data_IF_707791705898
#
_entry.id   IF_707791705898
#
_cell.length_a   1.000
_cell.length_b   1.000
_cell.length_c   1.000
_cell.angle_alpha   90.00
_cell.angle_beta   90.00
_cell.angle_gamma   90.00
#
_symmetry.space_group_name_H-M   'P 1'
#
loop_
_entity.id
_entity.type
_entity.pdbx_description
1 polymer ?
#
# COMPACT_ATOMS: atom_id res chain seq x y z
N UNK A 1 -5.56 -1.08 -15.29
CA UNK A 1 -6.78 -1.25 -16.39
C UNK A 1 -8.29 -0.74 -15.23
N UNK A 2 -7.98 -0.93 -14.27
CA UNK A 2 -9.18 -0.04 -13.08
C UNK A 2 -8.62 1.59 -13.48
N UNK A 3 -7.56 1.77 -13.07
CA UNK A 3 -6.97 3.57 -12.69
C UNK A 3 -7.72 4.28 -14.55
N UNK A 4 -7.52 3.28 -16.02
CA UNK A 4 -7.74 3.62 -16.52
C UNK A 4 -9.33 4.07 -17.17
N UNK A 5 -10.06 2.70 -16.89
CA UNK A 5 -11.31 3.26 -16.98
C UNK A 5 -12.08 4.23 -16.01
N UNK A 6 -11.34 4.32 -14.78
CA UNK A 6 -11.65 5.23 -13.96
C UNK A 6 -11.22 6.61 -14.70
N UNK A 7 -10.54 6.84 -15.33
CA UNK A 7 -9.88 8.07 -16.13
C UNK A 7 -10.52 8.16 -16.63
N UNK A 8 -10.68 7.42 -17.91
CA UNK A 8 -11.64 7.78 -18.78
C UNK A 8 -13.42 8.11 -18.70
N UNK A 9 -13.75 8.05 -17.62
CA UNK A 9 -15.26 8.20 -17.00
C UNK A 9 -14.81 9.78 -16.53
N UNK A 10 -13.57 9.97 -15.96
CA UNK A 10 -13.46 11.74 -15.10
C UNK A 10 -13.26 12.63 -16.42
N UNK A 11 -12.67 12.01 -17.29
CA UNK A 11 -12.65 13.08 -18.46
C UNK A 11 -13.37 13.58 -19.71
N UNK A 12 -14.76 12.22 -19.31
CA UNK A 12 -16.35 12.96 -20.17
C UNK A 12 -16.82 14.12 -19.12
N UNK A 13 -17.00 13.22 -17.90
CA UNK A 13 -17.97 13.95 -16.59
C UNK A 13 -17.35 15.43 -16.55
N UNK A 14 -15.84 16.01 -16.70
CA UNK A 14 -15.12 16.71 -15.78
C UNK A 14 -14.68 17.38 -17.89
N UNK A 15 -15.19 17.05 -18.30
CA UNK A 15 -14.65 17.88 -20.04
C UNK A 15 -13.00 17.82 -20.13
N UNK A 16 -12.45 17.14 -19.68
CA UNK A 16 -10.93 16.96 -19.71
C UNK A 16 -10.35 16.43 -20.75
N UNK A 17 -8.63 17.30 -21.52
CA UNK A 17 -8.40 16.64 -22.64
C UNK A 17 -7.74 15.61 -22.18
N UNK A 18 -6.63 15.80 -20.97
CA UNK A 18 -6.16 14.73 -20.36
C UNK A 18 -5.99 14.39 -18.99
N UNK A 19 -5.93 13.24 -17.78
CA UNK A 19 -6.21 13.10 -16.71
C UNK A 19 -5.90 11.87 -16.62
N UNK A 20 -5.29 11.44 -15.16
CA UNK A 20 -4.91 10.32 -14.17
C UNK A 20 -5.22 10.64 -13.13
N UNK A 21 -5.59 9.52 -12.74
CA UNK A 21 -5.23 9.25 -11.31
C UNK A 21 -4.28 8.93 -10.90
N UNK A 22 -3.28 9.04 -9.73
CA UNK A 22 -2.22 8.59 -9.01
C UNK A 22 -2.47 7.41 -8.76
N UNK A 23 -1.13 7.07 -9.43
CA UNK A 23 -0.53 5.09 -9.48
C UNK A 23 -0.03 4.83 -7.90
N UNK A 24 1.05 6.06 -7.77
CA UNK A 24 1.69 6.22 -6.43
C UNK A 24 0.80 6.15 -5.52
N UNK A 25 -0.24 6.96 -5.49
CA UNK A 25 -1.45 6.94 -4.08
C UNK A 25 -1.78 5.17 -3.77
N UNK A 26 -1.89 4.76 -4.81
CA UNK A 26 -2.24 3.38 -4.84
C UNK A 26 -1.15 2.76 -3.96
N UNK A 27 -0.40 2.35 -4.52
CA UNK A 27 0.65 1.93 -4.66
C UNK A 27 1.38 2.34 -3.18
N UNK A 28 1.08 3.21 -2.43
CA UNK A 28 1.86 4.00 -1.25
C UNK A 28 0.64 2.97 -0.30
N UNK A 29 -0.69 2.96 -0.22
CA UNK A 29 -1.48 2.16 0.25
C UNK A 29 -1.33 0.49 0.02
N UNK A 30 -1.45 -0.24 -1.01
CA UNK A 30 -1.02 -1.03 -0.93
C UNK A 30 0.27 -1.74 0.04
N UNK A 31 1.38 -0.96 -0.22
CA UNK A 31 2.48 -1.41 0.72
C UNK A 31 1.85 -1.56 1.89
N UNK A 32 1.47 -0.72 2.54
CA UNK A 32 0.64 -0.61 3.87
C UNK A 32 0.24 -2.00 4.47
N UNK A 33 -1.04 -2.10 3.51
CA UNK A 33 -2.04 -3.45 3.48
C UNK A 33 -1.23 -4.63 3.34
N UNK A 34 -0.26 -4.91 2.53
CA UNK A 34 0.79 -5.90 2.59
C UNK A 34 1.44 -6.43 3.17
N UNK A 35 2.13 -4.95 3.99
CA UNK A 35 2.95 -5.32 5.30
C UNK A 35 1.93 -5.72 6.59
N UNK A 36 1.07 -5.39 5.80
CA UNK A 36 0.20 -5.77 7.78
C UNK A 36 -0.61 -7.32 7.41
N UNK A 37 -1.22 -7.01 5.94
CA UNK A 37 -1.58 -8.88 5.67
C UNK A 37 -0.48 -10.00 5.86
N UNK A 38 0.73 -9.43 5.50
CA UNK A 38 2.00 -10.43 6.10
C UNK A 38 2.27 -10.70 7.27
N UNK A 39 2.58 -10.05 7.74
CA UNK A 39 3.00 -9.93 9.32
C UNK A 39 1.78 -10.95 9.97
N UNK A 40 0.11 -10.77 9.78
CA UNK A 40 -1.14 -11.37 10.17
C UNK A 40 -0.87 -12.82 10.04
N UNK A 41 -0.43 -13.46 8.86
CA UNK A 41 -0.33 -14.74 7.96
C UNK A 41 1.03 -15.11 8.62
N UNK A 42 2.04 -14.66 9.17
CA UNK A 42 3.12 -15.02 10.12
C UNK A 42 3.07 -15.44 11.35
N UNK A 43 2.12 -14.56 11.92
CA UNK A 43 1.04 -15.75 13.29
C UNK A 43 0.50 -16.59 12.81
N UNK A 44 -0.36 -16.51 11.62
CA UNK A 44 -0.99 -17.61 11.72
C UNK A 44 -0.60 -18.89 11.39
N UNK A 45 0.81 -19.21 10.52
CA UNK A 45 1.63 -19.67 10.26
C UNK A 45 2.39 -20.64 11.73
N UNK A 46 2.91 -19.32 12.23
CA UNK A 46 3.36 -20.00 13.40
C UNK A 46 2.21 -20.94 14.16
N UNK A 47 1.31 -20.23 14.90
CA UNK A 47 -0.12 -21.22 15.24
C UNK A 47 0.18 -22.49 14.89
N UNK A 48 -0.21 -22.65 13.36
CA UNK A 48 -0.41 -23.72 12.58
C UNK A 48 0.80 -24.64 12.37
N UNK A 49 2.00 -24.38 13.48
CA UNK A 49 3.22 -25.26 13.29
C UNK A 49 4.17 -25.17 12.01
N UNK A 50 3.92 -23.97 11.13
CA UNK A 50 4.51 -24.54 9.76
C UNK A 50 5.54 -24.29 10.10
N UNK A 51 6.30 -25.39 9.49
CA UNK A 51 7.96 -25.51 9.72
C UNK A 51 8.82 -23.75 8.60
N UNK A 52 9.69 -23.37 9.60
CA UNK A 52 10.51 -22.72 8.91
C UNK A 52 11.09 -22.59 7.43
N UNK A 53 11.58 -23.71 7.28
CA UNK A 53 11.88 -24.49 5.60
C UNK A 53 10.93 -24.97 5.49
N UNK A 54 10.13 -24.86 5.35
CA UNK A 54 8.63 -25.43 4.73
C UNK A 54 8.19 -24.26 3.52
N UNK A 55 7.65 -24.92 2.64
CA UNK A 55 7.47 -24.54 1.68
C UNK A 55 6.32 -23.30 1.25
N UNK A 56 5.75 -23.51 1.74
CA UNK A 56 4.57 -22.10 2.22
C UNK A 56 5.26 -20.60 3.22
N UNK A 57 5.88 -21.18 4.08
CA UNK A 57 7.03 -20.40 4.81
C UNK A 57 8.14 -19.70 3.54
N UNK A 58 8.23 -20.52 2.67
CA UNK A 58 9.41 -19.99 1.69
C UNK A 58 9.06 -19.03 1.11
N UNK A 59 8.11 -19.60 -0.07
CA UNK A 59 7.24 -18.74 -0.33
C UNK A 59 6.56 -17.66 -0.07
N UNK A 60 6.27 -17.37 0.67
CA UNK A 60 5.57 -15.51 1.36
C UNK A 60 6.85 -15.15 1.69
N UNK A 61 7.91 -15.82 2.42
CA UNK A 61 8.88 -14.99 2.32
C UNK A 61 10.13 -14.57 1.40
N UNK A 62 9.62 -15.38 -0.10
CA UNK A 62 10.27 -14.92 -1.21
C UNK A 62 9.33 -13.45 -1.48
N UNK A 63 8.27 -13.69 -1.69
CA UNK A 63 6.94 -12.47 -2.30
C UNK A 63 6.81 -11.46 -1.29
N UNK A 64 6.97 -11.43 -0.06
CA UNK A 64 6.38 -10.54 0.71
C UNK A 64 6.15 -8.69 0.03
N UNK A 65 7.01 -8.76 -0.31
CA UNK A 65 7.12 -7.22 -1.26
C UNK A 65 6.89 -7.29 -2.82
N UNK A 66 6.16 -8.38 -3.43
CA UNK A 66 6.09 -7.72 -4.97
C UNK A 66 4.73 -6.80 -5.21
N UNK A 67 5.80 -6.19 -6.05
CA UNK A 67 4.50 -4.94 -6.83
C UNK A 67 2.93 -5.64 -7.33
N UNK A 68 3.16 -6.30 -8.05
CA UNK A 68 2.13 -7.41 -8.74
C UNK A 68 1.16 -7.33 -7.71
N UNK A 69 -0.06 -7.47 -8.22
CA UNK A 69 -1.63 -7.62 -7.53
C UNK A 69 -2.85 -8.12 -8.42
N UNK A 70 -4.02 -8.25 -8.22
CA UNK A 70 -5.21 -8.75 -8.81
C UNK A 70 -6.18 -7.58 -8.64
N UNK A 71 -7.18 -8.05 -9.21
CA UNK A 71 -7.97 -6.93 -9.46
C UNK A 71 -9.08 -6.86 -8.15
N UNK A 72 -9.68 -7.61 -7.43
CA UNK A 72 -9.78 -7.30 -6.24
C UNK A 72 -9.01 -6.61 -4.69
N UNK A 73 -7.78 -6.80 -5.19
CA UNK A 73 -6.74 -6.06 -4.27
C UNK A 73 -6.96 -4.61 -4.96
N UNK A 74 -6.67 -4.03 -6.03
CA UNK A 74 -7.09 -2.71 -6.49
C UNK A 74 -8.43 -2.22 -6.40
N UNK A 75 -9.63 -2.99 -6.30
CA UNK A 75 -11.11 -2.67 -5.98
C UNK A 75 -10.98 -2.23 -4.12
N UNK A 76 -10.03 -3.27 -3.38
CA UNK A 76 -9.91 -3.12 -1.80
C UNK A 76 -9.60 -1.71 -1.64
N UNK A 77 -8.57 -1.48 -2.45
CA UNK A 77 -7.67 -0.10 -1.87
C UNK A 77 -8.54 1.18 -2.42
N UNK A 78 -9.16 1.10 -3.55
CA UNK A 78 -10.21 1.74 -4.01
C UNK A 78 -10.88 2.00 -3.46
N UNK A 79 -11.73 1.33 -2.64
CA UNK A 79 -13.27 1.13 -1.69
C UNK A 79 -12.58 1.81 -0.51
N UNK A 80 -11.47 1.63 0.37
CA UNK A 80 -10.78 1.97 1.31
C UNK A 80 -10.49 3.00 1.57
N UNK A 81 -9.67 3.52 0.43
CA UNK A 81 -8.37 4.70 0.54
C UNK A 81 -8.87 5.87 -0.59
N UNK A 82 -9.98 5.23 -1.89
CA UNK A 82 -10.24 6.34 -2.45
C UNK A 82 -9.32 6.31 -3.63
N UNK A 83 -9.48 8.08 -4.73
CA UNK A 83 -8.75 7.66 -5.56
C UNK A 83 -8.30 9.89 -5.43
N UNK A 84 -7.09 9.96 -5.88
CA UNK A 84 -6.56 11.37 -5.64
C UNK A 84 -5.71 11.61 -7.11
N UNK A 85 -6.32 12.54 -7.96
CA UNK A 85 -6.05 12.93 -9.21
C UNK A 85 -4.22 12.72 -8.88
N UNK A 86 -3.64 12.88 -9.97
CA UNK A 86 -2.18 12.49 -10.27
C UNK A 86 -1.03 13.76 -9.68
N UNK A 87 -1.72 14.82 -10.25
CA UNK A 87 -1.17 16.50 -9.50
C UNK A 87 -1.31 16.35 -8.15
N UNK A 88 -2.08 15.77 -7.64
CA UNK A 88 -2.57 16.06 -5.82
C UNK A 88 -1.43 14.96 -5.18
N UNK A 89 -0.60 13.58 -5.93
CA UNK A 89 -0.35 12.86 -5.33
C UNK A 89 1.10 12.18 -6.69
N UNK A 90 2.26 12.75 -5.86
CA UNK A 90 2.95 12.65 -7.94
C UNK A 90 4.02 10.94 -7.59
N UNK A 91 4.27 10.89 -8.75
CA UNK A 91 5.62 9.78 -8.53
C UNK A 91 6.46 10.77 -7.82
N UNK A 92 7.29 8.74 -7.06
CA UNK A 92 8.67 9.31 -6.49
C UNK A 92 10.00 8.42 -7.17
N UNK A 93 11.16 8.71 -7.11
CA UNK A 93 12.15 8.03 -7.44
C UNK A 93 11.63 6.64 -7.27
N UNK A 94 11.06 5.94 -5.92
CA UNK A 94 10.92 4.70 -5.45
C UNK A 94 9.95 4.39 -6.18
N UNK A 95 8.25 5.45 -6.57
CA UNK A 95 7.40 4.68 -6.92
C UNK A 95 7.68 4.16 -8.76
N UNK A 96 8.90 4.73 -9.16
CA UNK A 96 9.05 4.56 -10.59
C UNK A 96 10.19 3.25 -10.38
N UNK A 97 10.94 2.89 -9.73
CA UNK A 97 12.32 2.29 -9.32
C UNK A 97 12.12 1.56 -7.95
N UNK A 98 11.27 0.06 -7.79
CA UNK A 98 10.79 0.14 -6.79
C UNK A 98 11.88 -0.44 -5.66
N UNK A 99 13.11 -1.26 -6.23
CA UNK A 99 14.05 -2.36 -5.67
C UNK A 99 14.60 -1.82 -4.65
N UNK A 100 15.16 -0.71 -4.45
CA UNK A 100 15.76 -0.09 -2.99
C UNK A 100 14.78 -0.40 -1.70
N UNK A 101 13.27 0.17 -2.04
CA UNK A 101 12.28 0.32 -1.05
C UNK A 101 12.40 -1.24 -1.05
N UNK A 102 11.94 -2.11 -1.83
CA UNK A 102 11.82 -3.69 -1.25
C UNK A 102 12.62 -4.27 -0.90
N UNK A 103 13.83 -4.29 -0.98
CA UNK A 103 14.98 -4.43 -0.62
C UNK A 103 15.06 -3.92 1.17
N UNK A 104 14.80 -3.42 1.50
CA UNK A 104 14.63 -2.47 2.83
C UNK A 104 13.73 -3.16 3.41
N UNK A 105 12.23 -3.09 2.62
CA UNK A 105 10.92 -3.66 3.27
C UNK A 105 10.83 -4.99 3.79
N UNK A 106 11.26 -5.69 2.75
CA UNK A 106 11.88 -6.95 2.55
C UNK A 106 12.67 -7.68 3.92
N UNK A 107 13.87 -7.17 4.21
CA UNK A 107 14.62 -6.76 5.42
C UNK A 107 14.01 -7.40 6.31
N UNK A 108 13.08 -5.75 6.69
CA UNK A 108 12.40 -5.71 8.25
C UNK A 108 11.07 -6.58 8.62
N UNK A 109 10.29 -7.31 6.94
CA UNK A 109 9.34 -8.09 7.14
C UNK A 109 9.49 -9.46 7.74
N UNK A 110 10.79 -10.10 7.18
CA UNK A 110 11.82 -10.92 7.44
C UNK A 110 12.36 -11.00 9.07
N UNK A 111 12.60 -9.83 9.77
CA UNK A 111 13.06 -9.70 10.77
C UNK A 111 12.29 -9.56 11.77
N UNK A 112 10.66 -9.15 11.32
CA UNK A 112 9.31 -9.39 11.98
C UNK A 112 8.84 -10.51 11.43
N UNK A 113 8.67 -11.52 11.20
CA UNK A 113 8.82 -12.89 11.08
C UNK A 113 9.03 -13.91 11.85
N UNK A 114 10.56 -13.76 12.38
CA UNK A 114 10.89 -13.93 13.28
C UNK A 114 10.99 -13.73 15.00
N UNK A 115 10.50 -12.56 14.43
CA UNK A 115 10.37 -11.84 15.83
C UNK A 115 8.82 -12.59 16.17
N UNK A 116 7.72 -12.25 15.35
CA UNK A 116 5.97 -13.01 15.67
C UNK A 116 6.57 -14.43 15.97
N UNK A 117 7.23 -15.10 15.32
CA UNK A 117 7.01 -16.72 15.51
C UNK A 117 7.96 -16.92 16.59
N UNK A 118 8.97 -16.16 17.24
CA UNK A 118 9.33 -16.10 18.59
C UNK A 118 8.39 -16.43 19.49
N UNK A 119 7.54 -15.26 19.70
CA UNK A 119 6.37 -14.67 20.31
C UNK A 119 5.41 -15.49 20.24
N UNK A 120 5.01 -16.82 19.72
CA UNK A 120 3.82 -17.41 19.10
C UNK A 120 4.65 -18.40 20.02
N UNK A 121 5.44 -18.93 19.69
CA UNK A 121 6.92 -20.21 20.57
C UNK A 121 6.64 -20.01 21.87
N UNK A 122 6.63 -18.66 22.92
CA UNK A 122 6.78 -17.84 23.65
C UNK A 122 5.27 -18.39 24.32
N UNK A 123 4.23 -18.71 24.02
CA UNK A 123 2.72 -18.02 24.46
C UNK A 123 1.97 -16.95 24.73
N UNK A 124 3.05 -16.24 24.05
CA UNK A 124 2.11 -14.36 24.34
C UNK A 124 0.95 -14.79 23.84
N UNK A 125 0.19 -13.52 24.45
CA UNK A 125 -1.35 -13.43 24.05
C UNK A 125 -1.23 -12.44 23.11
N UNK A 126 -2.58 -12.87 22.51
CA UNK A 126 -3.10 -12.42 21.55
C UNK A 126 -2.77 -10.51 21.42
N UNK A 127 -3.21 -10.14 22.31
CA UNK A 127 -2.77 -8.86 22.81
C UNK A 127 -2.18 -8.38 22.43
N UNK A 128 -0.81 -8.89 22.96
CA UNK A 128 0.68 -8.53 23.07
C UNK A 128 1.30 -8.76 21.75
N UNK A 129 0.97 -9.75 20.58
CA UNK A 129 1.20 -9.48 19.79
C UNK A 129 0.76 -8.76 18.46
N UNK A 130 -1.01 -8.46 19.15
CA UNK A 130 -1.19 -7.94 18.06
C UNK A 130 -0.66 -6.37 18.26
N UNK A 131 -0.30 -5.96 19.27
CA UNK A 131 0.29 -4.71 20.19
C UNK A 131 1.94 -4.47 18.85
N UNK A 132 2.38 -5.83 19.30
CA UNK A 132 3.67 -5.72 18.47
C UNK A 132 3.68 -5.72 16.98
N UNK A 133 2.17 -5.92 16.45
CA UNK A 133 2.22 -5.40 15.06
C UNK A 133 1.64 -4.35 14.40
N UNK A 134 1.21 -3.63 15.33
CA UNK A 134 1.01 -2.01 15.43
C UNK A 134 2.12 -1.56 15.15
N UNK A 135 3.71 -2.00 16.22
CA UNK A 135 4.69 -1.08 16.22
C UNK A 135 5.09 -1.44 14.85
N UNK A 136 5.50 -2.57 14.23
CA UNK A 136 6.07 -3.16 13.54
C UNK A 136 5.53 -2.26 12.11
N UNK A 137 3.97 -1.98 12.15
CA UNK A 137 2.95 -1.23 10.75
C UNK A 137 3.89 0.10 10.70
N UNK A 138 4.05 0.82 12.77
CA UNK A 138 4.93 1.64 12.13
C UNK A 138 5.87 2.28 11.56
N UNK A 139 6.31 1.31 11.84
CA UNK A 139 8.42 0.96 11.06
C UNK A 139 7.92 1.09 9.76
N UNK A 140 7.04 -0.18 9.09
CA UNK A 140 7.02 -0.49 7.56
C UNK A 140 6.28 1.07 6.81
N UNK A 141 4.79 1.60 7.68
CA UNK A 141 4.69 3.30 7.67
C UNK A 141 5.93 4.07 7.11
N UNK A 142 6.87 4.14 8.01
CA UNK A 142 7.57 5.11 8.47
C UNK A 142 8.68 4.87 6.82
N UNK A 143 8.94 3.80 6.47
CA UNK A 143 9.88 3.72 5.32
C UNK A 143 9.59 3.68 4.32
N UNK A 144 7.96 3.13 3.91
CA UNK A 144 7.34 3.68 2.67
C UNK A 144 7.15 5.59 2.81
N UNK A 145 6.64 5.77 3.72
CA UNK A 145 6.28 7.15 3.15
C UNK A 145 7.97 8.35 3.38
N UNK A 146 8.98 7.63 3.84
CA UNK A 146 10.45 8.36 3.00
C UNK A 146 10.45 8.24 1.69
N UNK A 147 9.67 6.92 1.36
CA UNK A 147 10.03 6.50 -0.12
C UNK A 147 9.11 7.24 -0.96
N UNK A 148 8.31 7.07 -0.67
CA UNK A 148 6.75 7.78 -1.63
C UNK A 148 6.23 9.14 -1.49
N UNK A 149 6.61 9.41 -0.59
CA UNK A 149 5.50 10.51 0.13
C UNK A 149 5.18 10.14 0.74
N UNK A 150 3.86 11.44 1.77
CA UNK A 150 2.46 10.85 2.80
C UNK A 150 1.56 11.59 1.65
N UNK A 151 0.75 10.79 1.48
CA UNK A 151 -0.84 11.28 0.61
C UNK A 151 -1.76 12.02 1.92
N UNK A 152 -1.63 13.32 1.11
CA UNK A 152 -2.38 14.29 2.08
C UNK A 152 -3.61 13.69 2.71
N UNK A 153 -4.21 13.96 3.58
CA UNK A 153 -5.37 13.43 4.62
C UNK A 153 -6.74 14.51 3.35
N UNK A 154 -6.37 15.29 2.69
CA UNK A 154 -7.52 16.03 2.07
C UNK A 154 -6.52 16.62 0.71
N UNK A 155 -7.30 16.84 -0.25
CA UNK A 155 -6.95 17.43 -1.68
C UNK A 155 -8.08 18.52 -1.95
N UNK A 156 -7.33 19.47 -2.39
CA UNK A 156 -8.05 20.99 -3.48
C UNK A 156 -7.75 19.84 -4.70
N UNK A 157 -8.74 19.78 -5.82
CA UNK A 157 -8.15 19.49 -7.06
C UNK A 157 -8.79 20.54 -8.06
N UNK A 158 -7.81 21.05 -8.70
CA UNK A 158 -7.71 22.27 -9.13
C UNK A 158 -7.23 22.15 -11.08
N UNK A 159 -8.26 22.43 -11.97
CA UNK A 159 -7.73 21.99 -13.37
C UNK A 159 -8.64 23.05 -14.33
N UNK A 160 -8.35 22.84 -15.18
CA UNK A 160 -9.10 23.60 -16.58
C UNK A 160 -9.58 22.72 -17.45
N UNK A 161 -10.85 23.24 -18.07
CA UNK A 161 -11.64 22.13 -19.02
C UNK A 161 -11.06 22.49 -20.09
N UNK A 162 -12.22 22.00 -20.90
CA UNK A 162 -11.79 21.86 -22.11
C UNK A 162 -11.95 23.43 -22.90
N UNK A 163 -12.86 24.41 -22.64
CA UNK A 163 -13.19 25.85 -22.57
C UNK A 163 -11.95 26.88 -22.20
N UNK A 164 -10.50 25.90 -21.59
CA UNK A 164 -10.08 26.85 -20.78
C UNK A 164 -10.57 27.65 -19.76
N UNK A 165 -11.96 27.02 -19.32
CA UNK A 165 -12.41 27.45 -17.81
C UNK A 165 -11.90 26.95 -16.74
N UNK A 166 -11.24 27.84 -16.07
CA UNK A 166 -10.44 27.28 -14.43
C UNK A 166 -11.53 26.81 -13.51
N UNK A 167 -11.65 25.37 -12.67
CA UNK A 167 -12.18 24.44 -12.07
C UNK A 167 -11.59 24.41 -10.96
N UNK A 168 -12.53 23.95 -9.68
CA UNK A 168 -11.85 23.68 -8.30
C UNK A 168 -12.95 22.76 -7.56
N UNK A 169 -12.35 21.64 -7.58
CA UNK A 169 -12.98 20.36 -6.71
C UNK A 169 -12.71 20.54 -5.38
N UNK A 170 -13.10 20.43 -3.95
CA UNK A 170 -12.57 20.03 -2.63
C UNK A 170 -12.74 21.64 -2.21
N UNK A 171 -12.10 20.90 -0.33
CA UNK A 171 -11.36 19.97 -0.34
C UNK A 171 -12.49 18.30 -0.30
N UNK A 172 -11.57 17.25 -1.10
CA UNK A 172 -11.83 15.89 -0.50
C UNK A 172 -11.03 15.19 0.51
N UNK A 173 -11.97 14.63 0.83
CA UNK A 173 -11.21 13.60 2.36
C UNK A 173 -10.48 12.47 1.60
N UNK A 174 -9.31 11.67 1.92
CA UNK A 174 -8.90 10.95 1.29
C UNK A 174 -9.11 9.42 1.92
#
# INVERSE_FOLDING_TARGET
>A
MLLVYQSCASMREYRLEEFEFSQAHLFFWDRGERCNFFLNNMVKLARSAEPVDGRLMSFLLKGCCADGGQWDMACNLVKKHGLVPKKNFLESINSEDTLSMNIILKSKLREYARDLRNMVEQNASDEDIADRIKEMMQVCYRIVSVCLGTPPPAFTWEYYDKNKAYCRVGPNPV
#
